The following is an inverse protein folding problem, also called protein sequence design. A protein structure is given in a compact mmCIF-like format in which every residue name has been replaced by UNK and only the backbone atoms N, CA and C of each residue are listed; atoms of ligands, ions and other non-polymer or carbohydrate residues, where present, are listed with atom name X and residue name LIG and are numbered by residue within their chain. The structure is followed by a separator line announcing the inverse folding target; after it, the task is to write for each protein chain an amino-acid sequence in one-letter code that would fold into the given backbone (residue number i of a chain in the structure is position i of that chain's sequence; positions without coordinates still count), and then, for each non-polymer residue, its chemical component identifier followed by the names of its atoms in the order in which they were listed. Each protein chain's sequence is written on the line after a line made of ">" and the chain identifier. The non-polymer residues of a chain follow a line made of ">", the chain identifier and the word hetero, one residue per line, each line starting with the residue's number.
data_IF_839170627932
#
_entry.id   IF_839170627932
#
_cell.length_a   1.000
_cell.length_b   1.000
_cell.length_c   1.000
_cell.angle_alpha   90.00
_cell.angle_beta   90.00
_cell.angle_gamma   90.00
#
_symmetry.space_group_name_H-M   'P 1'
#
loop_
_entity.id
_entity.type
_entity.pdbx_description
1 polymer ?
#
# COMPACT_ATOMS: atom_id res chain seq x y z
N UNK A 1 5.91 -7.57 2.07
CA UNK A 1 4.65 -6.85 2.69
C UNK A 1 4.67 -6.81 4.19
N UNK A 2 4.53 -5.57 4.61
CA UNK A 2 4.23 -5.42 5.88
C UNK A 2 2.87 -5.63 6.63
N UNK A 3 2.59 -6.04 7.91
CA UNK A 3 1.13 -6.42 8.43
C UNK A 3 0.78 -5.28 8.20
N UNK A 4 1.38 -3.88 9.17
CA UNK A 4 0.71 -2.71 9.40
C UNK A 4 0.14 -2.17 7.51
N UNK A 5 1.00 -2.16 6.67
CA UNK A 5 0.61 -2.01 5.29
C UNK A 5 -0.61 -2.47 4.91
N UNK A 6 -0.30 -3.65 4.61
CA UNK A 6 -1.67 -4.60 4.67
C UNK A 6 -2.68 -4.28 5.33
N UNK A 7 -2.56 -4.11 6.38
CA UNK A 7 -3.86 -3.34 7.60
C UNK A 7 -4.53 -2.20 6.80
N UNK A 8 -3.62 -1.39 6.39
CA UNK A 8 -3.64 0.24 6.66
C UNK A 8 -4.46 -0.36 4.68
N UNK A 9 -3.76 -0.93 3.58
CA UNK A 9 -4.68 -1.27 2.46
C UNK A 9 -5.68 -1.71 2.56
N UNK A 10 -6.04 -3.11 3.04
CA UNK A 10 -6.81 -3.73 2.85
C UNK A 10 -8.19 -3.24 3.20
N UNK A 11 -8.16 -2.62 4.38
CA UNK A 11 -8.99 -2.42 5.88
C UNK A 11 -8.58 -3.50 7.55
N UNK A 12 -7.78 -5.18 6.92
CA UNK A 12 -7.72 -5.90 7.75
C UNK A 12 -6.40 -6.68 7.32
N UNK A 13 -5.81 -6.89 8.81
CA UNK A 13 -5.13 -8.15 8.47
C UNK A 13 -5.53 -9.81 9.06
N UNK A 14 -5.59 -10.61 8.55
CA UNK A 14 -5.74 -11.94 8.68
C UNK A 14 -4.78 -12.73 9.86
N UNK A 15 -5.55 -13.14 10.81
CA UNK A 15 -4.65 -14.18 11.56
C UNK A 15 -3.66 -14.82 11.06
N UNK A 16 -3.64 -15.32 10.37
CA UNK A 16 -2.46 -16.06 9.78
C UNK A 16 -0.82 -15.17 8.95
N UNK A 17 -1.14 -13.85 8.95
CA UNK A 17 -0.58 -13.38 8.33
C UNK A 17 0.89 -13.13 9.47
N UNK A 18 2.32 -12.74 8.68
CA UNK A 18 3.38 -13.30 9.44
C UNK A 18 3.89 -12.34 10.67
N UNK A 19 3.19 -11.23 10.38
CA UNK A 19 3.63 -10.06 11.21
C UNK A 19 2.26 -9.80 11.69
N UNK A 20 1.20 -10.60 11.79
CA UNK A 20 0.00 -10.56 12.86
C UNK A 20 0.53 -10.98 14.59
N UNK A 21 -0.03 -10.09 15.79
CA UNK A 21 0.25 -9.90 16.76
C UNK A 21 0.35 -11.86 17.15
N UNK A 22 -0.78 -12.69 17.35
CA UNK A 22 -1.01 -13.79 17.16
C UNK A 22 -0.21 -14.70 16.37
N UNK A 23 0.45 -14.19 15.58
CA UNK A 23 1.85 -15.26 15.11
C UNK A 23 3.01 -15.29 15.71
N UNK A 24 3.04 -14.05 16.70
CA UNK A 24 4.49 -14.48 17.14
C UNK A 24 4.75 -14.75 18.26
N UNK A 25 5.48 -15.82 18.04
CA UNK A 25 6.17 -16.07 19.51
C UNK A 25 7.54 -15.44 19.70
N UNK A 26 7.03 -15.14 21.26
CA UNK A 26 8.36 -14.03 22.13
C UNK A 26 9.29 -15.30 21.95
N UNK A 27 10.54 -15.03 21.66
CA UNK A 27 11.88 -15.87 22.78
C UNK A 27 11.91 -15.76 23.68
N UNK A 28 11.36 -15.22 24.97
CA UNK A 28 11.31 -15.24 26.56
C UNK A 28 10.06 -15.48 26.99
N UNK A 29 9.05 -15.73 26.76
CA UNK A 29 8.16 -16.49 27.02
C UNK A 29 7.91 -17.96 26.15
N UNK A 30 7.70 -18.78 27.18
CA UNK A 30 7.52 -20.25 26.60
C UNK A 30 6.18 -20.68 26.07
N UNK A 31 6.72 -22.06 24.98
CA UNK A 31 5.37 -22.46 24.52
C UNK A 31 3.94 -21.95 25.19
N UNK A 32 3.40 -21.21 24.62
CA UNK A 32 1.83 -21.89 25.39
C UNK A 32 1.62 -23.12 25.41
N UNK A 33 0.73 -23.40 26.90
CA UNK A 33 0.24 -24.48 26.44
C UNK A 33 -0.71 -24.76 25.49
N UNK A 34 -1.18 -25.85 25.26
CA UNK A 34 -1.77 -26.47 23.82
C UNK A 34 -3.12 -25.84 24.60
N UNK A 35 -4.11 -25.08 23.33
CA UNK A 35 -5.39 -24.39 23.79
C UNK A 35 -5.42 -22.82 24.88
N UNK A 36 -4.20 -22.43 25.17
CA UNK A 36 -3.94 -21.12 25.97
C UNK A 36 -4.03 -20.56 24.38
N UNK A 37 -5.06 -19.31 24.26
CA UNK A 37 -4.78 -18.37 23.07
C UNK A 37 -3.83 -17.27 24.01
N UNK A 38 -3.15 -16.96 23.05
CA UNK A 38 -1.47 -15.97 23.95
C UNK A 38 -2.24 -14.66 23.39
N UNK A 39 -3.02 -14.56 22.74
CA UNK A 39 -3.81 -13.26 21.97
C UNK A 39 -5.18 -13.64 21.41
N UNK A 40 -5.96 -12.93 22.25
CA UNK A 40 -7.02 -13.12 21.62
C UNK A 40 -7.04 -13.39 20.04
N UNK A 41 -7.78 -13.69 19.27
CA UNK A 41 -7.94 -13.75 17.65
C UNK A 41 -8.42 -12.65 17.42
N UNK A 42 -7.67 -11.13 17.43
CA UNK A 42 -8.42 -10.09 17.34
C UNK A 42 -8.54 -9.80 16.27
N UNK A 43 -9.67 -9.47 15.61
CA UNK A 43 -9.67 -8.70 14.20
C UNK A 43 -9.30 -7.44 14.22
N UNK A 44 -8.22 -7.33 13.53
CA UNK A 44 -7.45 -6.15 13.49
C UNK A 44 -8.59 -5.56 12.19
N UNK A 45 -8.80 -4.52 12.19
CA UNK A 45 -9.72 -3.69 10.87
C UNK A 45 -9.54 -2.51 11.17
N UNK A 46 -9.14 -1.58 10.26
CA UNK A 46 -9.15 -0.51 9.23
C UNK A 46 -11.15 -0.25 8.87
N UNK A 47 -11.82 -1.29 8.41
CA UNK A 47 -12.97 -0.99 7.33
C UNK A 47 -13.23 0.05 7.81
N UNK A 48 -13.44 0.39 9.01
CA UNK A 48 -14.29 2.24 8.76
C UNK A 48 -13.78 3.35 8.48
N UNK A 49 -12.22 3.24 8.30
CA UNK A 49 -11.20 3.67 7.48
C UNK A 49 -10.58 3.26 6.52
N UNK A 50 -11.02 3.32 5.26
CA UNK A 50 -10.79 3.13 3.84
C UNK A 50 -9.31 4.12 3.55
N UNK A 51 -8.46 3.25 3.45
CA UNK A 51 -7.35 4.06 2.77
C UNK A 51 -6.77 3.81 1.41
N UNK A 52 -6.12 4.85 0.75
CA UNK A 52 -5.04 4.61 -0.28
C UNK A 52 -3.85 5.48 -0.42
N UNK A 53 -3.17 4.38 -0.77
CA UNK A 53 -1.81 5.61 -0.86
C UNK A 53 -1.33 6.45 -1.93
N UNK A 54 -0.94 7.72 -1.73
CA UNK A 54 -0.52 8.70 -2.84
C UNK A 54 -0.07 8.54 -3.87
N UNK A 55 0.77 7.98 -3.81
CA UNK A 55 1.71 7.28 -4.99
C UNK A 55 1.14 6.00 -5.61
N UNK A 56 0.20 4.79 -4.51
CA UNK A 56 -0.55 4.17 -5.71
C UNK A 56 -1.48 4.29 -6.52
N UNK A 57 -1.89 5.60 -5.72
CA UNK A 57 -3.22 6.04 -6.50
C UNK A 57 -2.52 6.80 -7.79
N UNK A 58 -1.57 7.68 -7.56
CA UNK A 58 -1.04 8.36 -8.66
C UNK A 58 -0.27 7.50 -9.93
N UNK A 59 0.43 6.43 -9.59
CA UNK A 59 1.12 5.74 -10.23
C UNK A 59 1.09 4.56 -10.76
N UNK A 60 -0.45 4.20 -10.31
CA UNK A 60 -0.60 2.54 -9.95
C UNK A 60 0.33 1.39 -9.02
N UNK A 61 0.98 1.84 -8.28
CA UNK A 61 1.97 1.46 -7.09
C UNK A 61 3.01 1.83 -6.18
N UNK A 62 3.11 1.62 -5.13
CA UNK A 62 4.67 1.84 -4.27
C UNK A 62 5.77 2.21 -5.01
N UNK A 63 6.09 3.59 -4.83
CA UNK A 63 7.79 3.62 -5.42
C UNK A 63 9.01 2.20 -4.63
N UNK A 64 9.61 1.87 -5.32
CA UNK A 64 10.75 0.83 -5.10
C UNK A 64 11.46 0.80 -3.99
N UNK A 65 11.15 1.94 -3.50
CA UNK A 65 12.31 3.31 -2.27
C UNK A 65 11.74 4.15 -1.78
N UNK A 66 11.44 4.56 -0.83
CA UNK A 66 11.64 6.20 -0.48
C UNK A 66 12.88 6.30 0.81
N UNK A 67 13.62 5.01 1.15
CA UNK A 67 14.70 5.01 2.01
C UNK A 67 15.62 4.52 1.28
N UNK A 68 17.14 5.17 1.43
CA UNK A 68 18.45 4.04 0.86
C UNK A 68 19.38 4.34 1.76
N UNK A 69 20.34 3.91 2.41
CA UNK A 69 21.27 3.38 3.36
C UNK A 69 22.42 3.03 2.73
N UNK A 70 23.34 2.60 3.28
CA UNK A 70 24.60 1.59 2.62
C UNK A 70 24.30 0.76 2.60
N UNK A 71 23.27 0.25 3.69
CA UNK A 71 23.43 -1.40 3.54
C UNK A 71 21.49 -1.93 3.45
N UNK A 72 20.87 -0.77 3.28
CA UNK A 72 19.45 -1.15 2.97
C UNK A 72 19.00 -0.32 2.54
N UNK A 73 17.66 -0.40 1.69
CA UNK A 73 17.16 0.30 0.51
C UNK A 73 15.38 -0.40 0.60
N UNK A 74 14.27 0.80 0.84
CA UNK A 74 13.27 -0.04 0.57
C UNK A 74 11.65 1.18 0.55
N UNK A 75 10.21 1.10 0.29
CA UNK A 75 9.33 2.08 0.94
C UNK A 75 8.93 1.89 2.20
N UNK A 76 9.19 2.77 2.68
CA UNK A 76 9.05 2.57 4.31
C UNK A 76 8.00 4.31 4.79
N UNK A 77 7.77 5.19 3.70
CA UNK A 77 7.44 6.25 3.26
C UNK A 77 5.72 6.59 2.42
N UNK A 78 4.79 7.05 3.78
CA UNK A 78 3.38 6.58 2.84
C UNK A 78 2.63 8.13 2.92
N UNK A 79 1.64 8.43 2.27
CA UNK A 79 0.92 9.68 2.41
C UNK A 79 -0.54 9.04 2.25
N UNK A 80 -0.76 8.50 3.17
CA UNK A 80 -2.34 7.91 3.14
C UNK A 80 -3.66 9.09 3.01
N UNK A 81 -4.06 8.67 2.11
CA UNK A 81 -5.64 9.32 1.78
C UNK A 81 -7.08 8.41 1.91
N UNK A 82 -7.76 9.10 2.94
CA UNK A 82 -9.30 8.41 3.22
C UNK A 82 -9.89 8.55 1.62
N UNK A 83 -10.81 7.23 1.47
CA UNK A 83 -10.90 7.03 0.72
C UNK A 83 -12.34 7.65 0.32
N UNK A 84 -12.72 8.23 -0.74
CA UNK A 84 -13.77 8.77 -1.18
C UNK A 84 -13.90 10.09 -0.70
N UNK A 85 -12.90 10.87 0.04
CA UNK A 85 -12.89 11.73 0.90
C UNK A 85 -11.32 13.02 -0.57
N UNK A 86 -10.83 12.34 -1.18
CA UNK A 86 -10.02 13.09 -1.66
C UNK A 86 -9.41 11.81 -3.01
N UNK A 87 -8.97 12.63 -4.12
CA UNK A 87 -8.85 12.73 -4.98
C UNK A 87 -7.12 12.89 -5.12
N UNK A 88 -6.14 12.16 -6.05
CA UNK A 88 -5.31 12.51 -5.80
C UNK A 88 -4.68 13.28 -7.59
N UNK A 89 -4.94 14.69 -7.64
CA UNK A 89 -4.57 15.49 -9.06
C UNK A 89 -2.89 15.65 -9.51
N UNK A 90 -1.85 15.34 -8.38
CA UNK A 90 -0.64 15.30 -9.11
C UNK A 90 0.56 14.25 -7.71
N UNK A 91 1.43 13.62 -8.18
CA UNK A 91 2.14 12.85 -7.36
C UNK A 91 4.19 13.61 -7.38
N UNK A 92 4.46 13.98 -6.45
CA UNK A 92 5.82 14.19 -6.74
C UNK A 92 6.61 12.97 -7.37
N UNK A 93 7.14 13.18 -8.61
CA UNK A 93 8.32 11.75 -9.09
C UNK A 93 9.23 11.59 -8.54
N UNK A 94 9.22 10.41 -8.20
CA UNK A 94 10.96 10.05 -7.50
C UNK A 94 11.92 9.82 -8.36
N UNK A 95 12.84 10.00 -8.25
CA UNK A 95 14.19 10.52 -8.94
C UNK A 95 15.03 9.19 -9.08
N UNK A 96 14.29 8.32 -9.59
CA UNK A 96 14.58 6.99 -10.71
C UNK A 96 13.92 6.87 -11.91
N UNK A 97 14.52 6.23 -13.15
CA UNK A 97 13.73 5.90 -14.13
C UNK A 97 12.70 4.50 -13.83
N UNK A 98 11.58 5.19 -13.71
CA UNK A 98 10.63 3.72 -14.25
C UNK A 98 10.08 3.22 -15.12
N UNK A 99 10.99 3.07 -16.04
CA UNK A 99 11.20 2.72 -17.71
C UNK A 99 10.60 2.83 -18.27
N UNK A 100 9.09 3.77 -17.79
CA UNK A 100 8.00 3.82 -18.20
C UNK A 100 6.72 2.83 -18.58
N UNK A 101 7.16 2.20 -17.47
CA UNK A 101 6.27 1.10 -16.73
C UNK A 101 4.64 1.63 -16.63
N UNK A 102 3.67 0.87 -17.38
CA UNK A 102 2.32 1.32 -17.16
C UNK A 102 1.60 1.18 -16.21
N UNK A 103 0.95 1.92 -15.90
CA UNK A 103 0.83 1.88 -14.33
C UNK A 103 -0.07 0.24 -13.86
N UNK A 104 0.51 -0.52 -13.11
CA UNK A 104 -0.14 -1.38 -12.59
C UNK A 104 -1.23 -1.36 -12.11
N UNK A 105 -2.35 -0.98 -12.71
CA UNK A 105 -3.29 -0.41 -11.97
C UNK A 105 -4.23 -1.84 -12.56
N UNK A 106 -5.31 -2.47 -11.59
CA UNK A 106 -6.44 -3.20 -12.10
C UNK A 106 -6.71 -3.27 -13.09
N UNK A 107 -6.70 -2.51 -13.96
CA UNK A 107 -7.54 -2.45 -15.30
C UNK A 107 -6.83 -2.37 -16.41
N UNK A 108 -5.54 -3.24 -16.31
CA UNK A 108 -4.40 -3.36 -17.24
C UNK A 108 -4.79 -4.23 -18.54
N UNK A 109 -5.83 -5.25 -17.73
CA UNK A 109 -6.45 -6.62 -18.25
C UNK A 109 -7.66 -6.07 -19.65
N UNK A 110 -7.84 -4.79 -19.98
CA UNK A 110 -9.16 -4.77 -20.79
C UNK A 110 -9.55 -3.96 -21.48
N UNK A 111 -8.26 -3.45 -22.43
CA UNK A 111 -8.76 -2.64 -23.71
C UNK A 111 -7.30 -3.16 -24.81
N UNK A 112 -7.60 -4.30 -25.65
CA UNK A 112 -7.93 -4.37 -27.09
C UNK A 112 -6.50 -4.12 -27.85
N UNK A 113 -5.72 -4.06 -27.59
CA UNK A 113 -4.36 -3.82 -28.24
C UNK A 113 -3.97 -4.97 -29.00
N UNK A 114 -4.39 -5.58 -30.26
CA UNK A 114 -3.38 -6.54 -31.12
C UNK A 114 -2.12 -6.16 -31.91
N UNK A 115 -1.61 -6.33 -30.70
CA UNK A 115 0.27 -6.33 -31.27
C UNK A 115 1.30 -6.50 -30.90
N UNK A 116 1.30 -8.11 -31.47
CA UNK A 116 3.01 -8.87 -31.20
C UNK A 116 3.52 -8.27 -30.05
N UNK A 117 3.73 -9.06 -28.60
CA UNK A 117 5.29 -9.14 -28.49
C UNK A 117 5.07 -9.07 -26.47
N UNK A 118 3.88 -10.40 -26.38
CA UNK A 118 3.88 -10.76 -25.40
C UNK A 118 5.15 -10.95 -24.35
N UNK A 119 5.91 -10.18 -23.62
CA UNK A 119 7.01 -9.83 -23.11
C UNK A 119 6.64 -10.82 -21.14
N UNK A 120 6.84 -12.19 -21.24
CA UNK A 120 6.63 -12.50 -20.34
C UNK A 120 7.20 -11.76 -19.34
N UNK A 121 6.39 -11.01 -17.92
CA UNK A 121 6.89 -10.25 -16.99
C UNK A 121 8.15 -11.11 -16.18
N UNK A 122 8.85 -10.34 -16.75
CA UNK A 122 10.21 -11.16 -16.13
C UNK A 122 10.76 -10.42 -15.21
N UNK A 123 10.38 -11.48 -13.54
CA UNK A 123 10.72 -10.12 -12.46
C UNK A 123 12.41 -9.46 -12.44
N UNK A 124 12.03 -7.74 -12.49
CA UNK A 124 13.35 -7.13 -12.50
C UNK A 124 13.37 -6.67 -11.14
N UNK A 125 14.62 -7.15 -10.43
CA UNK A 125 14.87 -5.87 -9.19
C UNK A 125 14.56 -4.86 -8.89
N UNK A 126 13.73 -4.65 -8.75
CA UNK A 126 13.24 -2.96 -8.29
C UNK A 126 13.89 -1.84 -7.79
N UNK A 127 15.47 -2.91 -7.31
CA UNK A 127 16.32 -1.82 -6.83
C UNK A 127 17.28 -1.60 -8.18
N UNK A 128 17.43 -2.19 -9.69
CA UNK A 128 18.04 -2.34 -10.35
C UNK A 128 17.70 -1.17 -11.62
N UNK A 129 16.74 -0.35 -11.23
CA UNK A 129 16.71 0.58 -11.51
C UNK A 129 16.77 2.46 -10.96
N UNK A 130 17.28 1.60 -10.04
CA UNK A 130 17.74 3.03 -8.79
C UNK A 130 18.75 3.57 -9.40
N UNK A 131 19.73 4.71 -9.94
CA UNK A 131 20.73 4.89 -10.35
C UNK A 131 21.53 5.95 -9.32
N UNK A 132 21.25 6.27 -7.94
CA UNK A 132 21.77 6.83 -7.26
C UNK A 132 22.19 6.04 -6.47
N UNK A 133 23.78 6.77 -5.64
CA UNK A 133 24.20 5.90 -4.73
C UNK A 133 23.21 5.75 -3.06
N UNK A 134 23.54 5.12 -2.39
CA UNK A 134 23.66 5.25 -0.73
C UNK A 134 23.15 6.67 -0.59
N UNK A 135 21.78 7.30 0.00
CA UNK A 135 22.15 8.75 0.74
C UNK A 135 22.15 8.67 2.31
N UNK A 136 21.89 9.96 2.98
CA UNK A 136 22.32 11.15 2.44
C UNK A 136 23.81 11.29 1.56
N UNK A 137 23.83 12.39 0.59
CA UNK A 137 24.99 12.70 -0.08
C UNK A 137 25.33 14.19 -0.45
N UNK A 138 26.11 14.73 -1.12
CA UNK A 138 25.98 15.88 -1.71
C UNK A 138 24.54 16.65 -2.34
N UNK A 139 24.60 15.39 -2.94
CA UNK A 139 22.62 16.24 -3.33
C UNK A 139 21.66 15.62 -2.35
N UNK A 140 21.55 15.02 -1.66
CA UNK A 140 20.46 14.51 -0.78
C UNK A 140 20.68 14.51 0.39
N UNK A 141 20.73 15.69 1.37
CA UNK A 141 20.52 15.60 2.60
C UNK A 141 20.40 14.81 3.52
N UNK A 142 19.35 13.78 3.18
CA UNK A 142 18.86 12.90 3.91
C UNK A 142 18.63 11.80 3.49
N UNK A 143 18.55 10.69 4.10
CA UNK A 143 18.67 9.04 3.78
C UNK A 143 17.25 8.65 3.13
N UNK A 144 16.41 9.64 3.13
CA UNK A 144 14.71 9.51 2.95
C UNK A 144 14.44 10.36 1.87
N UNK A 145 13.85 10.12 0.83
CA UNK A 145 12.87 10.69 -0.57
C UNK A 145 11.85 11.43 -0.10
N UNK A 146 11.86 12.64 -0.30
CA UNK A 146 10.22 12.82 -0.02
C UNK A 146 9.12 12.74 -0.80
N UNK A 147 8.02 11.81 -0.26
CA UNK A 147 6.62 11.78 -0.40
C UNK A 147 6.00 13.17 -0.63
N UNK A 148 5.42 13.52 -1.96
CA UNK A 148 4.51 14.39 -1.68
C UNK A 148 3.59 14.53 -2.90
N UNK A 149 2.50 15.34 -2.80
CA UNK A 149 1.90 15.35 -4.63
C UNK A 149 0.41 16.72 -3.68
N UNK A 150 -0.17 16.58 -4.85
CA UNK A 150 -1.48 17.49 -5.05
C UNK A 150 -2.98 16.87 -4.50
N UNK A 151 -3.52 16.95 -3.70
CA UNK A 151 -4.67 16.37 -3.51
C UNK A 151 -5.99 17.22 -3.64
N UNK A 152 -6.95 16.82 -4.48
CA UNK A 152 -8.37 17.41 -4.15
C UNK A 152 -9.57 16.89 -3.11
N UNK A 153 -10.06 18.23 -2.10
CA UNK A 153 -11.05 17.45 -1.25
C UNK A 153 -12.39 17.24 -2.11
N UNK A 154 -12.75 16.01 -1.97
CA UNK A 154 -13.96 15.75 -2.52
C UNK A 154 -14.87 16.23 -1.56
N UNK A 155 -16.19 16.48 -2.45
CA UNK A 155 -17.78 17.10 -1.57
C UNK A 155 -18.05 15.93 -0.78
N UNK A 156 -18.71 16.28 0.27
CA UNK A 156 -19.29 14.73 1.01
C UNK A 156 -20.19 14.22 0.07
N UNK A 157 -20.37 12.97 0.54
CA UNK A 157 -21.50 12.03 -0.54
C UNK A 157 -22.89 12.43 -0.06
N UNK A 158 -23.78 12.34 -1.24
CA UNK A 158 -25.35 13.14 -0.47
C UNK A 158 -25.99 12.30 0.31
N UNK A 159 -26.48 12.72 1.14
CA UNK A 159 -26.87 11.77 2.37
C UNK A 159 -27.98 10.62 1.74
N UNK A 160 -27.55 9.78 2.18
CA UNK A 160 -28.53 8.28 2.00
C UNK A 160 -29.92 8.97 2.19
N UNK A 161 -30.64 8.49 0.60
CA UNK A 161 -32.02 8.78 0.44
C UNK A 161 -32.87 7.81 1.77
N UNK A 162 -33.83 8.57 2.64
CA UNK A 162 -34.60 7.12 3.50
C UNK A 162 -35.58 6.73 2.72
N UNK A 163 -35.54 6.90 1.61
CA UNK A 163 -36.51 6.32 0.22
C UNK A 163 -36.20 4.62 0.35
N UNK A 164 -34.99 4.26 0.38
CA UNK A 164 -34.77 2.43 0.45
C UNK A 164 -34.33 1.77 1.31
N UNK A 165 -34.75 2.30 2.78
CA UNK A 165 -34.85 1.16 4.40
C UNK A 165 -35.84 0.36 3.53
N UNK A 166 -36.83 -0.28 3.02
CA UNK A 166 -37.71 -1.65 2.87
C UNK A 166 -36.68 -2.61 3.41
N UNK A 167 -36.34 -2.96 4.29
CA UNK A 167 -35.53 -4.28 4.64
C UNK A 167 -36.65 -5.27 4.42
N UNK A 168 -36.08 -6.30 3.69
CA UNK A 168 -36.98 -7.58 3.61
C UNK A 168 -36.52 -8.02 4.67
N UNK A 169 -37.59 -8.37 5.28
CA UNK A 169 -37.57 -9.32 6.55
C UNK A 169 -37.92 -10.38 6.01
N UNK A 170 -36.95 -11.22 6.55
CA UNK A 170 -36.77 -12.70 5.93
C UNK A 170 -37.82 -13.29 6.80
N UNK A 171 -38.66 -14.38 6.40
CA UNK A 171 -39.86 -15.25 6.78
C UNK A 171 -39.34 -16.24 7.30
#
# INVERSE_FOLDING_TARGET
>A
MSGVYTLLAQGSLPPEHPDHPATRVWEDEGPCSPGEERFPQLHLTSAQLQFTSLNAEAFGREPPLTTRTASWAGCIDFVWLSRGDFSVASALAMPYDDGGLPPLGPDADSTGGCGRGSRAPTWCDPLSDVRFSPIPDEFFPSDHLAVGGDVVVLPPPPPLSSSNIMATVPQ
#
